data_IF_685571584465
#
_entry.id   IF_685571584465
#
_cell.length_a   1.000
_cell.length_b   1.000
_cell.length_c   1.000
_cell.angle_alpha   90.00
_cell.angle_beta   90.00
_cell.angle_gamma   90.00
#
_symmetry.space_group_name_H-M   'P 1'
#
loop_
_entity.id
_entity.type
_entity.pdbx_description
1 polymer ?
#
# COMPACT_ATOMS: atom_id res chain seq x y z
N UNK A 1 -10.00 17.31 -33.02
CA UNK A 1 -10.28 16.33 -32.63
C UNK A 1 -10.69 16.25 -30.80
N UNK A 2 -11.35 16.69 -30.03
CA UNK A 2 -11.85 16.02 -28.19
C UNK A 2 -11.76 14.89 -28.50
N UNK A 3 -10.71 14.11 -27.58
CA UNK A 3 -10.72 13.04 -26.99
C UNK A 3 -12.11 12.56 -25.81
N UNK A 4 -12.78 11.85 -25.84
CA UNK A 4 -13.37 11.82 -24.19
C UNK A 4 -13.13 11.68 -23.06
N UNK A 5 -12.82 12.25 -21.83
CA UNK A 5 -12.33 12.09 -20.55
C UNK A 5 -13.10 10.59 -20.28
N UNK A 6 -12.11 9.21 -20.32
CA UNK A 6 -12.73 8.05 -19.53
C UNK A 6 -11.73 8.28 -18.51
N UNK A 7 -10.85 9.26 -18.37
CA UNK A 7 -10.13 8.53 -16.67
C UNK A 7 -10.38 8.84 -15.53
N UNK A 8 -11.34 9.56 -15.53
CA UNK A 8 -12.07 10.11 -14.32
C UNK A 8 -12.95 9.19 -13.62
N UNK A 9 -13.41 7.83 -14.34
CA UNK A 9 -14.41 6.87 -13.77
C UNK A 9 -13.48 5.48 -12.91
N UNK A 10 -12.04 5.69 -13.31
CA UNK A 10 -11.47 4.66 -12.97
C UNK A 10 -11.03 4.73 -11.49
N UNK A 11 -10.17 6.07 -11.19
CA UNK A 11 -9.71 6.12 -10.03
C UNK A 11 -11.37 6.17 -8.69
N UNK A 12 -12.41 6.59 -9.32
CA UNK A 12 -13.88 6.42 -8.24
C UNK A 12 -14.18 4.73 -8.12
N UNK A 13 -14.08 4.20 -8.64
CA UNK A 13 -14.07 3.06 -9.10
C UNK A 13 -13.63 1.56 -8.08
N UNK A 14 -11.80 1.88 -7.82
CA UNK A 14 -11.43 1.40 -7.21
C UNK A 14 -11.26 1.70 -6.18
N UNK A 15 -11.73 2.67 -5.18
CA UNK A 15 -11.90 3.18 -3.90
C UNK A 15 -13.23 2.80 -3.32
N UNK A 16 -14.19 2.64 -4.05
CA UNK A 16 -15.55 2.46 -3.50
C UNK A 16 -15.70 0.81 -3.73
N UNK A 17 -14.54 0.01 -4.53
CA UNK A 17 -14.63 -0.84 -4.30
C UNK A 17 -13.63 -1.72 -3.00
N UNK A 18 -12.29 -1.22 -2.28
CA UNK A 18 -12.19 -1.27 -1.04
C UNK A 18 -12.82 -0.71 -0.20
N UNK A 19 -13.59 -0.01 0.66
CA UNK A 19 -14.62 0.71 1.39
C UNK A 19 -15.55 -0.62 1.27
N UNK A 20 -16.52 -1.15 -0.04
CA UNK A 20 -17.63 -1.93 -0.34
C UNK A 20 -17.17 -3.41 0.61
N UNK A 21 -15.63 -3.95 0.17
CA UNK A 21 -15.16 -5.41 0.72
C UNK A 21 -15.23 -5.32 1.91
N UNK A 22 -14.49 -4.20 2.86
CA UNK A 22 -14.14 -4.05 4.02
C UNK A 22 -15.83 -3.69 4.94
N UNK A 23 -16.29 -3.14 4.38
CA UNK A 23 -18.41 -3.00 5.16
C UNK A 23 -18.90 -4.35 4.80
N UNK A 24 -18.37 -5.38 3.34
CA UNK A 24 -18.94 -6.78 3.92
C UNK A 24 -18.82 -7.55 4.85
N UNK A 25 -17.32 -7.42 5.14
CA UNK A 25 -16.72 -8.08 6.14
C UNK A 25 -17.29 -8.07 7.70
N UNK A 26 -16.78 -6.57 7.74
CA UNK A 26 -17.90 -6.41 9.13
C UNK A 26 -19.21 -6.62 9.32
N UNK A 27 -20.14 -6.05 8.31
CA UNK A 27 -21.64 -7.16 8.30
C UNK A 27 -21.50 -8.69 8.68
N UNK A 28 -20.70 -9.18 7.92
CA UNK A 28 -20.24 -10.67 8.14
C UNK A 28 -20.03 -11.23 9.53
N UNK A 29 -18.84 -10.54 9.99
CA UNK A 29 -18.30 -10.48 11.32
C UNK A 29 -19.89 -10.53 12.52
N UNK A 30 -20.45 -9.30 12.05
CA UNK A 30 -21.68 -8.84 12.96
C UNK A 30 -22.83 -9.68 13.16
N UNK A 31 -23.55 -10.06 11.98
CA UNK A 31 -23.86 -11.11 11.32
C UNK A 31 -23.93 -12.43 12.17
N UNK A 32 -22.55 -12.62 12.09
CA UNK A 32 -22.17 -14.11 12.64
C UNK A 32 -22.14 -13.82 14.39
N UNK A 33 -21.61 -12.70 14.94
CA UNK A 33 -21.74 -12.75 16.51
C UNK A 33 -23.10 -12.37 17.04
N UNK A 34 -24.00 -12.23 16.11
CA UNK A 34 -25.23 -12.35 16.13
C UNK A 34 -26.13 -13.44 16.50
N UNK A 35 -25.05 -14.02 15.53
CA UNK A 35 -25.97 -15.58 15.27
C UNK A 35 -25.51 -16.45 16.64
N UNK A 36 -24.47 -16.02 17.27
CA UNK A 36 -23.70 -16.69 17.98
C UNK A 36 -24.59 -16.51 19.27
N UNK A 37 -24.44 -15.10 19.53
CA UNK A 37 -25.32 -14.85 20.80
C UNK A 37 -26.72 -15.26 21.17
N UNK A 38 -27.52 -15.05 19.90
CA UNK A 38 -28.95 -15.57 19.88
C UNK A 38 -28.94 -17.37 20.10
N UNK A 39 -27.87 -17.91 19.80
CA UNK A 39 -27.89 -19.44 19.86
C UNK A 39 -27.36 -19.49 21.37
N UNK A 40 -26.53 -18.92 21.81
CA UNK A 40 -26.28 -19.05 23.32
C UNK A 40 -27.32 -18.75 24.08
N UNK A 41 -28.37 -17.44 23.45
CA UNK A 41 -29.38 -16.99 24.92
C UNK A 41 -30.53 -17.93 24.55
N UNK A 42 -30.68 -18.55 23.14
CA UNK A 42 -31.38 -19.97 23.10
C UNK A 42 -31.39 -21.35 23.82
N UNK A 43 -29.88 -21.61 24.23
CA UNK A 43 -29.29 -22.97 25.21
C UNK A 43 -29.42 -22.24 26.42
N UNK A 44 -29.47 -21.31 26.84
CA UNK A 44 -29.74 -20.44 28.26
C UNK A 44 -31.28 -20.86 28.53
N UNK A 45 -32.16 -20.14 27.52
CA UNK A 45 -33.51 -20.47 28.10
C UNK A 45 -33.89 -21.87 27.89
N UNK A 46 -33.44 -22.49 27.22
CA UNK A 46 -33.78 -24.02 27.10
C UNK A 46 -33.63 -24.48 28.40
N UNK A 47 -32.41 -24.29 28.85
CA UNK A 47 -31.71 -24.80 30.24
C UNK A 47 -32.79 -24.56 31.67
N UNK A 48 -32.70 -22.98 31.41
CA UNK A 48 -33.87 -22.30 32.82
C UNK A 48 -34.97 -23.06 32.17
N UNK A 49 -35.59 -23.35 31.64
CA UNK A 49 -37.05 -24.14 31.37
C UNK A 49 -36.68 -25.43 31.57
N UNK A 50 -36.07 -26.11 31.03
CA UNK A 50 -35.57 -27.60 31.79
C UNK A 50 -35.91 -27.49 33.28
N UNK A 51 -34.82 -26.74 33.89
CA UNK A 51 -34.66 -27.11 34.96
C UNK A 51 -35.95 -26.33 35.38
N UNK A 52 -37.20 -25.56 35.29
CA UNK A 52 -38.37 -25.59 35.85
C UNK A 52 -39.18 -26.29 35.91
N UNK A 53 -38.99 -27.04 34.20
CA UNK A 53 -40.33 -28.51 34.22
C UNK A 53 -39.37 -29.66 35.32
N UNK A 54 -37.96 -29.56 35.40
CA UNK A 54 -37.73 -30.96 36.42
C UNK A 54 -37.89 -30.72 37.82
N UNK A 55 -38.09 -29.42 38.00
CA UNK A 55 -38.75 -28.93 39.98
C UNK A 55 -40.14 -29.10 39.62
N UNK A 56 -40.70 -29.00 38.85
CA UNK A 56 -42.34 -29.25 38.82
C UNK A 56 -42.95 -30.45 38.80
N UNK A 57 -42.30 -31.45 38.08
CA UNK A 57 -42.51 -32.61 37.99
C UNK A 57 -41.84 -33.85 39.48
N UNK A 58 -41.01 -32.85 40.12
CA UNK A 58 -40.63 -33.81 41.42
C UNK A 58 -39.21 -34.26 40.73
N UNK A 59 -38.69 -34.48 40.01
CA UNK A 59 -37.45 -35.09 39.20
C UNK A 59 -36.44 -35.07 40.15
N UNK A 60 -35.89 -35.61 41.27
CA UNK A 60 -35.12 -35.70 41.63
C UNK A 60 -33.44 -34.99 40.85
N UNK A 61 -33.86 -33.84 40.28
CA UNK A 61 -31.99 -33.38 39.74
C UNK A 61 -30.97 -33.47 41.03
N UNK A 62 -30.29 -34.75 40.32
CA UNK A 62 -29.36 -35.15 41.15
C UNK A 62 -28.34 -34.11 41.29
N UNK A 63 -28.40 -33.60 42.54
CA UNK A 63 -27.18 -32.20 42.50
C UNK A 63 -26.20 -32.14 42.25
N UNK A 64 -25.63 -31.56 40.87
CA UNK A 64 -24.77 -31.77 40.63
C UNK A 64 -23.58 -30.68 41.34
N UNK A 65 -22.90 -31.98 42.16
CA UNK A 65 -22.00 -31.63 43.57
C UNK A 65 -20.34 -30.84 42.68
N UNK A 66 -20.98 -29.48 42.77
CA UNK A 66 -19.71 -28.39 42.29
C UNK A 66 -19.90 -28.89 40.90
N UNK A 67 -20.04 -27.74 40.16
CA UNK A 67 -20.06 -28.11 39.09
C UNK A 67 -18.61 -27.41 38.55
N UNK A 68 -18.11 -27.94 37.63
CA UNK A 68 -16.55 -28.03 37.73
C UNK A 68 -16.44 -26.75 36.88
N UNK A 69 -14.86 -26.24 37.19
CA UNK A 69 -14.68 -24.54 36.57
C UNK A 69 -14.78 -25.22 34.89
N UNK A 70 -15.63 -23.65 34.44
CA UNK A 70 -15.81 -23.99 32.95
C UNK A 70 -14.61 -24.38 32.26
N UNK A 71 -13.34 -24.13 32.91
CA UNK A 71 -12.08 -24.43 32.51
C UNK A 71 -11.86 -25.81 31.96
N UNK A 72 -12.36 -26.61 33.50
CA UNK A 72 -11.89 -28.14 33.65
C UNK A 72 -13.03 -28.59 32.90
N UNK A 73 -14.29 -28.31 32.38
CA UNK A 73 -15.28 -28.74 31.73
C UNK A 73 -14.77 -28.83 30.38
N UNK A 74 -14.54 -27.29 29.88
CA UNK A 74 -13.77 -27.54 28.48
C UNK A 74 -12.74 -28.60 28.16
N UNK A 75 -12.12 -28.57 29.06
CA UNK A 75 -10.52 -29.67 28.64
C UNK A 75 -10.54 -30.58 28.88
N UNK A 76 -11.72 -30.81 29.32
CA UNK A 76 -12.53 -32.72 29.44
C UNK A 76 -13.07 -32.93 28.41
N UNK A 77 -14.29 -31.99 27.51
CA UNK A 77 -14.65 -32.08 26.64
C UNK A 77 -13.60 -32.37 25.12
N UNK A 78 -13.06 -33.48 24.87
CA UNK A 78 -12.58 -33.48 24.00
C UNK A 78 -12.96 -33.19 22.68
N UNK A 79 -14.16 -33.59 22.23
CA UNK A 79 -14.81 -32.65 20.94
C UNK A 79 -14.72 -31.26 20.76
N UNK A 80 -14.98 -30.73 21.80
CA UNK A 80 -14.57 -28.77 21.81
C UNK A 80 -12.94 -28.71 21.94
N UNK A 81 -12.25 -29.34 22.43
CA UNK A 81 -10.81 -29.24 22.25
C UNK A 81 -10.14 -29.53 20.82
N UNK A 82 -10.53 -30.42 20.09
CA UNK A 82 -10.27 -30.97 18.73
C UNK A 82 -10.80 -29.75 18.02
N UNK A 83 -12.09 -29.17 17.94
CA UNK A 83 -12.52 -28.12 17.63
C UNK A 83 -11.80 -26.55 17.57
N UNK A 84 -11.72 -26.78 18.86
CA UNK A 84 -10.33 -25.48 19.13
C UNK A 84 -8.81 -26.04 18.16
N UNK A 85 -8.54 -27.03 18.35
CA UNK A 85 -7.08 -27.32 17.63
C UNK A 85 -7.41 -27.12 16.12
N UNK A 86 -8.28 -27.53 15.57
CA UNK A 86 -8.48 -27.37 13.89
C UNK A 86 -8.47 -25.78 13.81
N UNK A 87 -9.45 -24.91 14.23
CA UNK A 87 -9.45 -23.58 14.58
C UNK A 87 -8.46 -23.14 14.60
N UNK A 88 -7.42 -23.10 15.31
CA UNK A 88 -5.76 -22.61 16.18
C UNK A 88 -5.16 -23.36 14.78
N UNK A 89 -4.57 -24.38 14.18
CA UNK A 89 -4.49 -24.84 13.26
C UNK A 89 -4.76 -24.11 11.77
N UNK A 90 -6.43 -23.74 11.62
CA UNK A 90 -6.51 -23.11 10.24
C UNK A 90 -6.21 -21.56 10.49
N UNK A 91 -6.26 -21.35 11.23
CA UNK A 91 -6.17 -19.87 11.59
C UNK A 91 -4.82 -19.38 11.71
N UNK A 92 -3.50 -20.23 12.06
CA UNK A 92 -2.42 -19.95 12.05
C UNK A 92 -1.75 -20.51 10.90
N UNK A 93 -2.22 -21.09 9.93
CA UNK A 93 -2.25 -21.43 8.45
C UNK A 93 -2.34 -19.89 7.99
N UNK A 94 -3.49 -19.63 8.06
CA UNK A 94 -3.73 -18.51 7.22
C UNK A 94 -3.36 -17.68 7.98
N UNK A 95 -2.63 -17.09 8.69
CA UNK A 95 -1.98 -16.05 9.12
C UNK A 95 -0.57 -15.91 8.65
N UNK A 96 0.01 -17.46 8.46
CA UNK A 96 1.35 -17.54 8.23
C UNK A 96 1.23 -17.69 6.77
N UNK A 97 0.74 -17.93 5.83
CA UNK A 97 0.28 -18.19 4.57
C UNK A 97 0.16 -16.53 4.30
N UNK A 98 -0.43 -15.49 5.04
CA UNK A 98 -0.92 -14.20 4.55
C UNK A 98 0.70 -13.43 4.81
N UNK A 99 1.16 -13.77 5.95
CA UNK A 99 2.94 -13.12 6.16
C UNK A 99 3.26 -13.56 5.34
N UNK A 100 3.87 -15.13 4.78
CA UNK A 100 4.66 -15.33 3.67
C UNK A 100 4.60 -14.94 2.54
N UNK A 101 2.95 -14.55 2.11
CA UNK A 101 2.87 -13.96 0.65
C UNK A 101 3.02 -12.26 0.59
N UNK A 102 3.25 -11.89 2.19
CA UNK A 102 4.27 -10.35 1.89
C UNK A 102 5.61 -10.14 1.48
N UNK A 103 6.13 -11.43 1.92
CA UNK A 103 7.94 -11.24 1.47
C UNK A 103 8.29 -10.97 0.19
N UNK A 104 8.69 -9.79 -0.07
CA UNK A 104 9.09 -9.37 -0.91
C UNK A 104 8.56 -8.45 -1.75
N UNK A 105 7.21 -8.12 -1.33
CA UNK A 105 6.30 -6.74 -1.51
C UNK A 105 6.85 -5.44 -1.15
N UNK A 106 6.89 -5.27 -1.70
CA UNK A 106 7.79 -3.79 -1.68
C UNK A 106 6.73 -2.76 -1.25
N UNK A 107 5.51 -2.42 -1.26
CA UNK A 107 4.74 -1.99 -1.18
C UNK A 107 4.44 -0.65 0.28
N UNK A 108 4.56 0.89 -0.19
CA UNK A 108 4.66 2.00 0.71
C UNK A 108 6.11 2.02 1.06
N UNK A 109 7.18 0.86 0.43
CA UNK A 109 8.69 1.33 0.75
C UNK A 109 8.72 2.86 0.10
N UNK A 110 9.51 3.77 0.80
CA UNK A 110 9.75 4.97 1.21
C UNK A 110 11.58 5.17 1.70
N UNK A 111 11.98 5.17 0.57
CA UNK A 111 13.64 5.55 1.29
C UNK A 111 14.09 6.50 1.20
N UNK A 112 14.81 7.31 2.29
CA UNK A 112 15.32 8.96 2.32
C UNK A 112 16.22 8.59 1.29
N UNK A 113 16.15 9.45 0.06
CA UNK A 113 17.10 9.70 -0.89
C UNK A 113 18.49 10.67 0.01
N UNK A 114 19.50 10.27 -0.74
CA UNK A 114 20.82 11.25 -1.12
C UNK A 114 20.77 12.92 -0.76
N UNK A 115 19.85 12.79 -2.35
CA UNK A 115 19.23 14.17 -2.25
C UNK A 115 17.97 14.43 -2.08
N UNK A 116 17.07 14.89 -1.66
CA UNK A 116 15.92 14.82 -1.32
C UNK A 116 15.24 15.44 -2.63
N UNK A 117 14.65 14.97 -2.93
CA UNK A 117 14.09 15.08 -4.81
C UNK A 117 12.63 14.53 -4.56
N UNK A 118 11.56 16.20 -3.95
CA UNK A 118 9.93 16.36 -4.05
C UNK A 118 9.55 16.20 -5.65
N UNK A 119 8.81 15.11 -5.60
CA UNK A 119 8.13 15.18 -6.75
C UNK A 119 6.58 16.43 -6.88
N UNK A 120 6.17 16.33 -5.48
CA UNK A 120 5.36 17.18 -5.33
C UNK A 120 5.32 18.87 -5.62
N UNK A 121 6.47 19.35 -5.54
CA UNK A 121 7.38 20.38 -6.00
C UNK A 121 7.28 20.80 -7.43
N UNK A 122 8.06 19.65 -7.93
CA UNK A 122 8.29 19.56 -9.55
C UNK A 122 7.24 19.29 -10.37
N UNK A 123 6.57 18.18 -10.13
CA UNK A 123 5.36 17.62 -11.17
C UNK A 123 3.94 18.23 -10.85
N UNK A 124 3.66 18.34 -9.21
CA UNK A 124 2.58 18.89 -8.67
C UNK A 124 2.67 20.39 -8.75
N UNK A 125 3.41 21.31 -8.34
CA UNK A 125 3.21 22.73 -7.82
C UNK A 125 3.76 23.47 -8.97
N UNK A 126 4.57 22.79 -9.86
CA UNK A 126 5.41 23.11 -11.39
C UNK A 126 5.05 23.15 -12.30
N UNK A 127 4.11 21.55 -12.36
CA UNK A 127 3.18 20.89 -13.51
C UNK A 127 4.29 20.28 -14.40
N UNK A 128 5.73 20.10 -13.69
CA UNK A 128 6.45 19.53 -14.99
C UNK A 128 6.22 18.20 -15.10
N UNK A 129 6.06 17.84 -16.58
CA UNK A 129 5.49 16.36 -17.42
C UNK A 129 6.85 15.84 -16.72
N UNK A 130 5.97 14.53 -16.53
CA UNK A 130 6.86 12.94 -16.01
C UNK A 130 7.75 13.02 -16.76
N UNK A 131 8.04 12.89 -18.16
CA UNK A 131 8.73 12.79 -19.05
C UNK A 131 9.87 13.58 -19.91
N UNK A 132 9.44 14.75 -19.20
CA UNK A 132 10.67 15.09 -19.28
C UNK A 132 11.72 14.72 -18.30
N UNK A 133 11.70 14.61 -17.51
CA UNK A 133 12.56 14.00 -16.36
C UNK A 133 12.93 11.92 -16.54
N UNK A 134 11.75 11.81 -17.17
CA UNK A 134 12.11 10.06 -17.31
C UNK A 134 11.66 9.83 -18.28
N UNK A 135 12.38 10.61 -19.48
CA UNK A 135 12.14 10.30 -20.95
C UNK A 135 12.04 8.85 -21.62
N UNK A 136 13.46 8.28 -21.20
CA UNK A 136 13.56 7.10 -21.39
C UNK A 136 12.30 5.69 -21.27
N UNK A 137 11.26 6.07 -20.18
CA UNK A 137 9.82 5.59 -20.95
C UNK A 137 9.18 5.27 -21.78
N UNK A 138 9.31 5.98 -22.57
CA UNK A 138 8.36 6.04 -24.05
C UNK A 138 8.74 5.08 -25.04
N UNK A 139 10.49 5.28 -24.72
CA UNK A 139 10.82 4.56 -25.37
C UNK A 139 12.23 3.00 -25.45
N UNK A 140 12.23 2.97 -24.04
CA UNK A 140 12.88 1.79 -23.40
C UNK A 140 12.13 1.05 -22.60
N UNK A 141 12.93 -0.07 -22.19
CA UNK A 141 12.49 -0.78 -21.32
C UNK A 141 12.18 -0.54 -20.01
N UNK A 142 12.91 0.46 -19.13
CA UNK A 142 13.61 1.30 -18.07
C UNK A 142 13.55 2.58 -18.20
N UNK A 143 12.19 3.22 -17.18
CA UNK A 143 12.22 4.37 -17.73
C UNK A 143 13.41 5.43 -17.16
N UNK A 144 14.38 4.68 -16.10
CA UNK A 144 15.78 5.72 -15.74
C UNK A 144 15.46 6.75 -14.85
N UNK A 145 16.47 6.83 -13.95
CA UNK A 145 16.57 8.32 -13.16
C UNK A 145 17.39 9.15 -14.16
N UNK A 146 16.88 10.32 -14.32
CA UNK A 146 17.50 11.30 -15.05
C UNK A 146 18.82 11.95 -14.82
N UNK A 147 19.79 11.92 -15.59
CA UNK A 147 21.32 12.17 -15.01
C UNK A 147 20.74 13.48 -14.36
N UNK A 148 21.98 14.11 -14.03
CA UNK A 148 22.15 15.51 -12.98
C UNK A 148 22.09 16.93 -13.62
N UNK A 149 22.34 16.50 -15.25
CA UNK A 149 22.81 17.60 -15.76
C UNK A 149 21.16 17.92 -16.09
N UNK A 150 19.83 17.34 -16.32
CA UNK A 150 18.65 17.45 -16.87
C UNK A 150 18.41 18.35 -15.31
N UNK A 151 18.16 18.32 -14.00
CA UNK A 151 18.01 18.81 -12.98
C UNK A 151 18.51 20.32 -13.14
N UNK A 152 20.11 21.00 -13.74
CA UNK A 152 20.95 21.62 -13.95
C UNK A 152 20.34 22.45 -15.52
N UNK A 153 19.18 22.30 -16.13
CA UNK A 153 18.50 22.76 -17.11
C UNK A 153 18.19 23.98 -16.74
N UNK A 154 17.71 23.90 -15.18
CA UNK A 154 16.50 24.65 -14.54
C UNK A 154 17.25 25.18 -13.27
N UNK A 155 18.04 24.37 -12.34
CA UNK A 155 18.75 24.92 -11.34
C UNK A 155 20.21 25.61 -11.74
N UNK A 156 20.55 25.95 -12.57
CA UNK A 156 21.40 27.24 -13.16
C UNK A 156 21.02 28.27 -12.54
N UNK A 157 19.95 28.32 -12.75
CA UNK A 157 18.73 30.11 -12.65
C UNK A 157 18.53 29.26 -10.96
N UNK A 158 17.56 28.92 -10.51
CA UNK A 158 17.27 28.46 -9.28
C UNK A 158 18.33 27.42 -8.09
N UNK A 159 18.38 28.67 -7.82
CA UNK A 159 19.63 28.13 -6.83
C UNK A 159 18.56 27.99 -5.26
N UNK A 160 17.35 29.00 -4.81
CA UNK A 160 16.58 28.57 -3.52
C UNK A 160 15.54 28.30 -3.74
N UNK A 161 14.84 27.84 -2.80
CA UNK A 161 13.07 28.08 -3.24
C UNK A 161 12.24 28.96 -2.73
N UNK A 162 11.19 29.51 -3.12
CA UNK A 162 10.56 30.22 -2.44
C UNK A 162 10.06 30.06 -1.27
N UNK A 163 9.34 30.67 -0.25
CA UNK A 163 8.99 30.75 0.94
C UNK A 163 7.84 29.95 1.11
N UNK A 164 6.90 30.12 0.36
CA UNK A 164 5.19 29.70 -0.13
C UNK A 164 5.69 27.74 -0.58
N UNK A 165 7.05 27.28 -0.91
CA UNK A 165 7.32 26.17 -0.70
C UNK A 165 7.43 25.29 0.22
N UNK A 166 7.82 26.10 1.38
CA UNK A 166 8.12 25.38 2.51
C UNK A 166 6.39 24.72 3.20
N UNK A 167 6.90 23.45 3.84
CA UNK A 167 5.76 23.03 4.30
C UNK A 167 6.22 22.98 6.11
N UNK A 168 4.98 22.49 6.86
CA UNK A 168 5.41 22.00 8.66
C UNK A 168 6.92 21.32 8.17
N UNK A 169 6.41 20.26 7.67
CA UNK A 169 7.43 19.19 7.96
C UNK A 169 9.01 19.70 7.27
N UNK A 170 8.98 20.66 6.28
CA UNK A 170 10.38 20.96 5.55
C UNK A 170 10.32 22.11 5.26
N UNK A 171 11.56 22.75 5.77
CA UNK A 171 11.98 24.15 5.69
C UNK A 171 12.28 24.49 4.25
N UNK A 172 12.24 25.77 4.47
CA UNK A 172 12.71 26.43 2.98
C UNK A 172 14.62 26.13 3.06
N UNK A 173 14.96 26.49 4.31
CA UNK A 173 16.11 25.92 4.54
C UNK A 173 16.74 24.48 3.85
N UNK A 174 16.18 23.78 4.62
CA UNK A 174 16.19 22.61 4.01
C UNK A 174 16.09 22.03 2.32
N UNK A 175 14.78 22.72 1.58
CA UNK A 175 15.27 22.62 0.51
C UNK A 175 16.66 22.91 -0.11
N UNK A 176 17.03 24.34 0.00
CA UNK A 176 17.72 24.88 -0.30
C UNK A 176 19.21 24.20 -0.16
N UNK A 177 19.63 23.45 1.29
CA UNK A 177 20.69 22.89 1.29
C UNK A 177 20.64 21.41 0.46
N UNK A 178 19.46 20.76 0.14
CA UNK A 178 19.30 19.87 -0.94
C UNK A 178 19.87 20.56 -2.14
N UNK A 179 19.20 21.55 -2.63
CA UNK A 179 20.38 22.50 -3.97
C UNK A 179 21.23 22.32 -4.03
N UNK A 180 22.15 22.95 -2.82
CA UNK A 180 23.17 22.66 -2.70
C UNK A 180 24.38 21.10 -2.73
N UNK A 181 23.64 19.73 -2.09
CA UNK A 181 23.92 18.96 -2.20
C UNK A 181 23.84 18.63 -4.11
N UNK A 182 22.87 18.98 -4.72
CA UNK A 182 22.86 18.67 -6.31
C UNK A 182 24.15 19.44 -6.81
N UNK A 183 24.55 20.70 -6.60
CA UNK A 183 25.53 21.31 -6.44
C UNK A 183 26.75 20.86 -6.60
N UNK A 184 27.41 20.60 -5.41
CA UNK A 184 28.59 19.21 -5.21
C UNK A 184 28.47 18.62 -5.81
N UNK A 185 27.29 18.09 -6.12
CA UNK A 185 27.43 16.37 -6.88
C UNK A 185 27.88 16.19 -8.21
N UNK A 186 27.16 17.66 -9.27
CA UNK A 186 27.78 17.96 -10.54
C UNK A 186 28.72 18.80 -10.31
N UNK A 187 29.23 19.40 -9.36
CA UNK A 187 30.41 20.68 -9.49
C UNK A 187 29.98 21.59 -9.73
N UNK A 188 29.02 22.22 -9.64
CA UNK A 188 28.52 23.53 -10.30
C UNK A 188 28.92 24.77 -9.03
N UNK A 189 29.64 26.24 -9.79
CA UNK A 189 30.08 26.52 -8.63
C UNK A 189 29.07 28.35 -9.08
N UNK A 190 27.82 28.32 -8.17
CA UNK A 190 26.83 29.12 -8.06
C UNK A 190 27.43 30.31 -8.55
N UNK A 191 28.20 31.29 -7.19
CA UNK A 191 29.25 32.47 -7.28
C UNK A 191 29.78 32.88 -9.14
N UNK A 192 30.32 31.79 -9.24
CA UNK A 192 31.46 32.23 -10.82
C UNK A 192 30.44 31.69 -11.92
N UNK A 193 28.86 30.73 -11.49
CA UNK A 193 27.94 30.08 -12.84
C UNK A 193 28.85 29.81 -13.77
N UNK A 194 29.45 28.46 -13.05
CA UNK A 194 30.26 27.21 -14.13
C UNK A 194 30.59 26.27 -13.05
N UNK A 195 31.35 25.48 -14.10
CA UNK A 195 31.45 23.94 -13.68
C UNK A 195 32.62 23.80 -13.42
N UNK A 196 33.13 23.38 -12.35
CA UNK A 196 34.45 22.89 -11.61
C UNK A 196 35.42 21.84 -12.08
N UNK A 197 34.27 20.62 -12.80
CA UNK A 197 34.82 19.69 -13.12
C UNK A 197 35.19 18.55 -12.50
N UNK A 198 35.11 18.81 -11.23
CA UNK A 198 35.06 17.92 -9.75
C UNK A 198 33.50 18.03 -9.16
N UNK A 199 33.51 16.36 -10.27
CA UNK A 199 32.02 15.61 -9.75
C UNK A 199 32.15 14.57 -9.16
N UNK A 200 30.53 14.52 -8.20
CA UNK A 200 30.63 13.39 -7.33
C UNK A 200 29.13 12.37 -7.74
N UNK A 201 29.10 11.35 -8.24
CA UNK A 201 28.24 10.63 -8.37
C UNK A 201 27.31 10.43 -7.58
N UNK A 202 25.78 10.32 -7.26
CA UNK A 202 24.64 10.50 -6.24
C UNK A 202 24.41 8.75 -6.62
N UNK A 203 24.06 8.32 -5.38
CA UNK A 203 23.93 6.84 -5.53
C UNK A 203 22.17 6.76 -5.12
N UNK A 204 21.64 6.62 -6.05
CA UNK A 204 19.85 6.90 -6.06
C UNK A 204 19.25 5.09 -5.25
N UNK A 205 18.63 5.29 -4.26
CA UNK A 205 18.16 4.09 -3.98
C UNK A 205 16.78 3.90 -4.63
N UNK A 206 16.78 2.22 -5.10
CA UNK A 206 15.53 2.01 -5.81
C UNK A 206 14.63 1.75 -5.02
N UNK A 207 13.22 2.45 -5.90
CA UNK A 207 12.11 2.28 -4.75
C UNK A 207 11.27 0.77 -5.67
N UNK A 208 10.83 1.01 -6.72
CA UNK A 208 10.37 0.21 -7.43
C UNK A 208 11.15 -1.19 -7.50
N UNK A 209 10.77 -2.47 -7.24
CA UNK A 209 11.39 -3.60 -7.31
C UNK A 209 10.04 -4.32 -8.40
N UNK A 210 10.51 -5.29 -8.99
CA UNK A 210 9.99 -6.34 -9.92
C UNK A 210 10.58 -7.57 -9.37
N UNK A 211 10.13 -8.62 -9.07
CA UNK A 211 10.62 -10.19 -9.17
C UNK A 211 11.56 -10.37 -10.59
N UNK A 212 12.87 -10.76 -9.63
CA UNK A 212 13.92 -11.02 -10.86
C UNK A 212 13.09 -11.67 -12.49
N UNK A 213 12.21 -12.87 -12.39
CA UNK A 213 11.66 -13.63 -13.23
C UNK A 213 10.63 -12.69 -13.92
N UNK A 214 9.87 -11.60 -13.40
CA UNK A 214 9.20 -10.59 -14.48
C UNK A 214 9.91 -9.81 -15.58
N UNK A 215 9.00 -10.03 -16.58
CA UNK A 215 9.63 -9.18 -17.92
C UNK A 215 8.54 -7.68 -17.58
N UNK A 216 9.51 -6.55 -17.79
CA UNK A 216 8.40 -5.48 -17.94
C UNK A 216 8.74 -4.44 -18.76
N UNK A 217 8.46 -3.57 -19.87
CA UNK A 217 8.61 -2.68 -20.18
C UNK A 217 7.85 -1.55 -20.54
N UNK A 218 8.29 -0.35 -19.93
CA UNK A 218 7.77 1.12 -19.70
C UNK A 218 7.29 1.45 -21.22
N UNK A 219 7.82 1.00 -22.42
CA UNK A 219 7.27 1.52 -23.95
C UNK A 219 6.22 1.21 -24.44
N UNK A 220 6.06 -0.31 -23.87
CA UNK A 220 4.86 -1.24 -24.63
C UNK A 220 3.50 -0.80 -23.79
N UNK A 221 3.83 0.07 -22.27
CA UNK A 221 2.51 0.49 -21.05
C UNK A 221 2.39 1.71 -21.94
N UNK A 222 3.28 2.74 -21.88
CA UNK A 222 3.16 4.25 -21.68
C UNK A 222 3.05 4.59 -23.32
N UNK A 223 3.78 4.17 -24.56
CA UNK A 223 3.48 4.79 -25.55
C UNK A 223 2.79 3.42 -26.11
N UNK A 224 2.94 2.81 -26.15
CA UNK A 224 1.53 1.24 -27.41
C UNK A 224 0.86 1.52 -26.83
N UNK A 225 0.43 1.21 -25.14
CA UNK A 225 -1.32 1.18 -24.62
C UNK A 225 -1.47 2.34 -23.80
N UNK A 226 -0.62 3.42 -24.00
CA UNK A 226 -1.09 4.83 -23.06
C UNK A 226 -1.64 4.93 -22.19
N UNK A 227 -1.05 3.48 -21.18
CA UNK A 227 -1.18 4.12 -20.16
C UNK A 227 -0.62 5.38 -18.93
N UNK A 228 -1.24 5.68 -18.05
CA UNK A 228 -0.89 6.96 -17.32
C UNK A 228 0.16 6.20 -16.11
N UNK A 229 1.01 7.06 -15.93
CA UNK A 229 1.73 6.99 -15.19
C UNK A 229 1.58 6.27 -13.51
N UNK A 230 0.31 7.48 -13.16
CA UNK A 230 -0.34 7.44 -12.23
C UNK A 230 -0.96 5.91 -11.57
N UNK A 231 -1.66 5.29 -13.16
CA UNK A 231 -1.80 3.90 -12.50
C UNK A 231 -1.18 3.00 -11.68
N UNK A 232 0.51 3.33 -11.91
CA UNK A 232 1.19 2.24 -11.58
C UNK A 232 1.88 3.47 -10.36
N UNK A 233 2.61 4.13 -10.40
CA UNK A 233 2.87 5.04 -9.42
C UNK A 233 2.10 5.84 -8.42
N UNK A 234 0.88 5.81 -8.70
CA UNK A 234 -0.13 6.45 -7.61
C UNK A 234 0.00 8.14 -7.65
N UNK A 235 -0.25 8.95 -7.27
CA UNK A 235 -0.51 10.35 -7.21
C UNK A 235 0.56 10.78 -6.98
N UNK A 236 2.15 10.60 -7.67
CA UNK A 236 3.32 11.34 -7.90
C UNK A 236 3.29 12.48 -7.65
N UNK A 237 2.46 13.41 -7.92
CA UNK A 237 2.16 14.90 -7.98
C UNK A 237 1.68 15.30 -6.80
N UNK A 238 1.89 14.59 -5.79
CA UNK A 238 1.36 14.65 -4.38
C UNK A 238 2.64 14.26 -3.26
N UNK A 239 3.32 13.64 -3.84
CA UNK A 239 4.57 12.96 -3.34
C UNK A 239 5.70 13.64 -2.80
N UNK A 240 5.79 14.24 -1.80
CA UNK A 240 7.23 14.92 -0.98
C UNK A 240 8.14 14.00 -0.93
N UNK A 241 8.35 12.57 -0.63
CA UNK A 241 9.11 11.51 -0.89
C UNK A 241 8.43 10.23 -1.54
N UNK A 242 9.27 10.01 -2.72
CA UNK A 242 8.93 8.65 -3.18
C UNK A 242 8.29 7.68 -2.42
N UNK A 243 7.75 6.95 -2.67
CA UNK A 243 7.16 5.35 -2.24
C UNK A 243 6.53 4.54 -3.10
N UNK A 244 6.86 3.17 -3.36
CA UNK A 244 5.61 2.38 -3.86
C UNK A 244 4.55 2.39 -3.56
N UNK A 245 3.63 3.12 -4.60
CA UNK A 245 1.89 2.87 -4.57
C UNK A 245 1.75 1.44 -4.67
N UNK A 246 2.07 1.10 -5.80
CA UNK A 246 1.50 -0.28 -6.19
C UNK A 246 1.65 -1.55 -5.58
N UNK A 247 1.44 -2.50 -5.26
CA UNK A 247 1.93 -3.58 -4.74
C UNK A 247 3.33 -4.52 -5.93
N UNK A 248 3.16 -4.10 -7.14
CA UNK A 248 3.88 -4.74 -8.21
C UNK A 248 3.88 -6.17 -8.27
N UNK A 249 2.57 -6.76 -7.28
CA UNK A 249 2.94 -8.66 -7.79
C UNK A 249 2.54 -8.97 -9.29
N UNK A 250 2.70 -10.23 -9.23
CA UNK A 250 2.30 -10.64 -10.67
C UNK A 250 0.28 -11.03 -10.86
N UNK A 251 0.05 -11.08 -9.85
CA UNK A 251 -1.48 -11.02 -9.67
C UNK A 251 -2.06 -10.05 -9.63
N UNK A 252 -1.62 -8.76 -9.25
CA UNK A 252 -2.11 -6.95 -9.50
C UNK A 252 -1.47 -6.86 -10.85
N UNK A 253 -0.12 -6.98 -11.78
CA UNK A 253 -0.32 -7.28 -13.12
C UNK A 253 -1.14 -8.25 -14.12
N UNK A 254 -1.60 -9.21 -13.67
CA UNK A 254 -2.88 -10.26 -14.42
C UNK A 254 -4.19 -9.10 -14.29
N UNK A 255 -4.59 -9.07 -12.82
CA UNK A 255 -5.79 -8.24 -13.34
C UNK A 255 -5.96 -7.53 -13.83
N UNK A 256 -5.02 -6.37 -13.80
CA UNK A 256 -4.99 -5.16 -14.92
C UNK A 256 -5.00 -5.54 -16.26
N UNK A 257 -4.24 -6.67 -16.87
CA UNK A 257 -4.50 -6.79 -18.16
C UNK A 257 -5.45 -8.09 -18.34
N UNK A 258 -6.50 -8.61 -17.46
CA UNK A 258 -7.60 -9.23 -17.58
C UNK A 258 -8.95 -8.27 -17.51
N UNK A 259 -8.50 -7.16 -16.82
CA UNK A 259 -9.85 -6.36 -16.90
C UNK A 259 -9.51 -5.45 -18.49
N UNK A 260 -8.54 -4.91 -18.47
CA UNK A 260 -8.25 -4.35 -19.48
C UNK A 260 -8.09 -5.07 -21.03
N UNK A 261 -8.28 -6.36 -21.06
CA UNK A 261 -8.67 -7.11 -22.29
C UNK A 261 -7.21 -7.05 -23.18
N UNK A 262 -6.04 -7.00 -22.20
CA UNK A 262 -4.71 -6.85 -23.33
C UNK A 262 -4.26 -8.72 -23.40
N UNK A 263 -4.22 -9.01 -24.79
CA UNK A 263 -3.92 -10.27 -24.92
C UNK A 263 -2.33 -10.34 -25.31
#
# INVERSE_FOLDING_TARGET
>A
KTVPAVAAVAAVSSQSSAQDSDFSKILILSALAILFSLLALGLFLVNKTLRRFAVANKVEIREVTKSPSLWKAFVKNQFLMLLCAIFFLLSSAYFVYGYLSQIGVDQGYEPIQPIHYSHRIHAGDNGIDCKYCHSSARVSKHSGIPSLNVCMNCHKSIYEVAESTATEEYSKEFYDAEIQKLYKAVGWNDAEQKYTGKTKPVKWIRIHNLPDFAYFNHSQHVTVAGVECQTCHGPVEEMEIMYQHSPLTMGWCINCHRETNVK
#
